data_IF_346825759663
#
_entry.id   IF_346825759663
#
_cell.length_a   1.000
_cell.length_b   1.000
_cell.length_c   1.000
_cell.angle_alpha   90.00
_cell.angle_beta   90.00
_cell.angle_gamma   90.00
#
_symmetry.space_group_name_H-M   'P 1'
#
loop_
_entity.id
_entity.type
_entity.pdbx_description
1 polymer ?
#
# COMPACT_ATOMS: atom_id res chain seq x y z
N UNK A 1 13.59 -13.46 18.82
CA UNK A 1 13.94 -12.80 17.45
C UNK A 1 14.76 -11.49 17.96
N UNK A 2 15.81 -11.45 17.45
CA UNK A 2 16.20 -9.78 17.72
C UNK A 2 15.90 -9.22 16.75
N UNK A 3 14.93 -8.33 16.86
CA UNK A 3 14.24 -6.68 16.10
C UNK A 3 15.47 -6.24 14.86
N UNK A 4 15.53 -5.87 13.80
CA UNK A 4 16.73 -5.52 12.83
C UNK A 4 16.85 -4.04 13.21
N UNK A 5 18.14 -4.08 13.74
CA UNK A 5 18.32 -2.55 14.25
C UNK A 5 18.23 -1.52 12.54
N UNK A 6 18.14 -0.41 12.66
CA UNK A 6 17.94 0.91 11.40
C UNK A 6 19.57 1.46 10.81
N UNK A 7 19.07 0.41 9.58
CA UNK A 7 20.31 1.46 8.53
C UNK A 7 20.28 2.32 8.14
N UNK A 8 21.13 3.29 8.62
CA UNK A 8 21.20 5.33 8.35
C UNK A 8 21.51 5.67 7.26
N UNK A 9 22.70 4.76 6.74
CA UNK A 9 23.20 4.30 5.48
C UNK A 9 23.11 3.39 4.44
N UNK A 10 22.45 3.22 4.10
CA UNK A 10 21.74 2.44 2.90
C UNK A 10 22.76 2.36 2.15
N UNK A 11 22.97 0.78 0.51
CA UNK A 11 23.47 1.10 -0.24
C UNK A 11 23.31 2.00 -1.33
N UNK A 12 21.78 2.45 -1.19
CA UNK A 12 20.96 3.78 -1.82
C UNK A 12 20.04 3.71 -1.35
N UNK A 13 19.56 5.38 -1.44
CA UNK A 13 18.68 6.34 -1.03
C UNK A 13 17.22 6.02 -1.69
N UNK A 14 16.49 5.17 -0.66
CA UNK A 14 14.60 5.41 -1.09
C UNK A 14 14.38 6.60 -0.49
N UNK A 15 13.22 7.06 -1.05
CA UNK A 15 13.03 8.38 -0.53
C UNK A 15 11.23 8.14 -0.03
N UNK A 16 10.53 7.09 -0.61
CA UNK A 16 8.89 6.90 0.17
C UNK A 16 8.76 6.25 -1.15
N UNK A 17 7.58 5.72 -0.88
CA UNK A 17 6.71 4.68 -1.67
C UNK A 17 6.04 5.56 -3.16
N UNK A 18 5.75 5.42 -3.97
CA UNK A 18 5.86 6.50 -5.38
C UNK A 18 4.44 6.24 -5.94
N UNK A 19 4.02 5.24 -6.74
CA UNK A 19 3.30 4.57 -7.21
C UNK A 19 2.73 2.97 -7.75
N UNK A 20 1.59 2.90 -8.18
CA UNK A 20 1.51 1.50 -8.36
C UNK A 20 0.90 1.44 -10.19
N UNK A 21 1.40 0.35 -10.56
CA UNK A 21 0.88 -0.27 -12.16
C UNK A 21 0.11 -1.44 -11.78
N UNK A 22 -1.22 -1.23 -12.32
CA UNK A 22 -2.23 -2.24 -12.25
C UNK A 22 -2.73 -2.66 -13.56
N UNK A 23 -3.19 -3.59 -13.73
CA UNK A 23 -3.92 -3.62 -15.05
C UNK A 23 -6.02 -4.04 -14.89
N UNK A 24 -6.30 -3.67 -15.54
CA UNK A 24 -7.62 -3.41 -15.51
C UNK A 24 -8.93 -3.72 -16.67
N UNK A 25 -9.60 -3.94 -16.38
CA UNK A 25 -10.11 -4.90 -17.84
C UNK A 25 -10.90 -3.91 -18.07
N UNK A 26 -11.96 -2.74 -17.53
CA UNK A 26 -12.50 -1.53 -17.99
C UNK A 26 -12.25 -0.38 -17.49
N UNK A 27 -11.41 0.41 -18.02
CA UNK A 27 -10.64 1.79 -17.98
C UNK A 27 -11.90 3.10 -17.75
N UNK A 28 -13.09 3.15 -18.28
CA UNK A 28 -13.82 3.76 -17.61
C UNK A 28 -14.82 3.75 -16.74
N UNK A 29 -14.69 2.15 -16.41
CA UNK A 29 -15.55 1.98 -15.22
C UNK A 29 -14.30 2.09 -13.86
N UNK A 30 -13.29 1.76 -14.07
CA UNK A 30 -11.76 2.08 -13.15
C UNK A 30 -12.09 3.68 -13.02
N UNK A 31 -11.86 4.32 -13.79
CA UNK A 31 -12.10 5.89 -13.93
C UNK A 31 -13.25 6.90 -13.06
N UNK A 32 -14.41 6.03 -13.63
CA UNK A 32 -15.15 6.48 -12.59
C UNK A 32 -15.28 6.36 -11.46
N UNK A 33 -14.88 5.12 -10.58
CA UNK A 33 -14.62 4.53 -9.34
C UNK A 33 -13.66 5.43 -8.92
N UNK A 34 -12.16 5.46 -9.19
CA UNK A 34 -11.14 6.74 -8.88
C UNK A 34 -11.48 7.90 -8.65
N UNK A 35 -11.92 8.33 -9.88
CA UNK A 35 -12.14 9.62 -9.35
C UNK A 35 -13.32 10.01 -9.04
N UNK A 36 -14.50 9.61 -8.65
CA UNK A 36 -15.54 9.55 -8.30
C UNK A 36 -15.56 9.56 -6.61
N UNK A 37 -14.85 8.25 -6.27
CA UNK A 37 -15.23 7.53 -5.43
C UNK A 37 -14.14 7.90 -4.46
N UNK A 38 -12.69 7.94 -4.75
CA UNK A 38 -11.47 7.68 -3.85
C UNK A 38 -10.71 9.12 -4.24
N UNK A 39 -11.39 9.77 -5.19
CA UNK A 39 -11.24 11.84 -5.18
C UNK A 39 -9.84 11.62 -6.13
N UNK A 40 -8.97 10.91 -7.14
CA UNK A 40 -8.14 11.12 -7.81
C UNK A 40 -8.18 11.98 -8.35
N UNK A 41 -7.27 12.45 -9.23
CA UNK A 41 -6.96 13.18 -10.44
C UNK A 41 -6.68 12.56 -11.46
N UNK A 42 -7.44 12.78 -12.74
CA UNK A 42 -6.65 12.49 -14.13
C UNK A 42 -5.83 13.18 -14.31
N UNK A 43 -4.41 12.73 -14.42
CA UNK A 43 -3.46 13.41 -14.93
C UNK A 43 -3.33 12.84 -16.62
N UNK A 44 -3.50 12.10 -16.89
CA UNK A 44 -3.54 11.37 -18.68
C UNK A 44 -4.06 10.65 -18.90
N UNK A 45 -5.05 10.75 -20.19
CA UNK A 45 -5.70 9.55 -20.29
C UNK A 45 -5.70 8.89 -21.77
N UNK A 46 -5.24 7.96 -21.97
CA UNK A 46 -5.29 7.07 -23.76
C UNK A 46 -6.01 6.29 -23.75
N UNK A 47 -5.83 5.14 -25.21
CA UNK A 47 -7.07 4.50 -24.93
C UNK A 47 -6.46 3.23 -24.31
N UNK A 48 -5.66 2.93 -23.80
CA UNK A 48 -5.47 1.27 -22.97
C UNK A 48 -4.61 1.81 -21.98
N UNK A 49 -4.47 3.24 -21.30
CA UNK A 49 -4.14 3.78 -20.39
C UNK A 49 -4.82 4.82 -19.40
N UNK A 50 -4.84 4.92 -18.17
CA UNK A 50 -5.45 5.87 -17.49
C UNK A 50 -4.52 6.23 -16.39
N UNK A 51 -3.71 7.63 -16.07
CA UNK A 51 -2.46 7.77 -15.32
C UNK A 51 -3.38 9.14 -14.31
N UNK A 52 -3.58 8.40 -13.00
CA UNK A 52 -4.04 8.92 -11.99
C UNK A 52 -3.22 10.25 -10.94
N UNK A 53 -3.02 10.65 -9.76
CA UNK A 53 -2.30 11.49 -8.92
C UNK A 53 -3.51 11.57 -7.78
N UNK A 54 -2.54 11.92 -6.49
CA UNK A 54 -3.50 12.41 -5.28
C UNK A 54 -3.56 14.14 -5.78
N UNK A 55 -4.65 14.51 -5.25
CA UNK A 55 -4.91 16.22 -5.31
C UNK A 55 -3.31 16.80 -4.74
N UNK A 56 -2.79 16.75 -4.35
CA UNK A 56 -1.15 17.39 -3.56
C UNK A 56 0.16 17.02 -4.21
N UNK A 57 -0.42 15.91 -5.01
CA UNK A 57 0.95 15.77 -6.04
C UNK A 57 1.41 16.48 -6.98
N UNK A 58 2.55 16.35 -7.07
CA UNK A 58 3.32 16.87 -8.34
C UNK A 58 3.60 16.17 -9.71
N UNK A 59 4.28 14.92 -9.12
CA UNK A 59 4.72 13.61 -9.78
C UNK A 59 3.31 13.55 -10.99
N UNK A 60 3.36 13.22 -12.21
CA UNK A 60 2.84 12.77 -13.62
C UNK A 60 1.59 11.77 -12.74
N UNK A 61 1.84 10.65 -11.73
CA UNK A 61 0.95 10.10 -11.53
C UNK A 61 1.72 9.20 -10.15
N UNK A 62 0.64 8.53 -9.40
CA UNK A 62 1.05 7.29 -8.44
C UNK A 62 -0.09 6.40 -8.72
N UNK A 63 -0.73 6.40 -9.56
CA UNK A 63 -1.79 5.08 -9.77
C UNK A 63 -1.68 5.14 -11.43
N UNK A 64 -1.25 4.13 -12.03
CA UNK A 64 -1.19 3.93 -13.74
C UNK A 64 -2.28 2.36 -14.00
N UNK A 65 -3.11 2.75 -14.24
CA UNK A 65 -4.19 1.67 -14.91
C UNK A 65 -4.02 1.39 -16.34
N UNK A 66 -3.59 0.10 -16.72
CA UNK A 66 -3.81 -0.06 -18.12
C UNK A 66 -4.92 -1.61 -18.57
N UNK A 67 -5.22 -1.50 -19.31
CA UNK A 67 -6.44 -2.24 -20.15
C UNK A 67 -6.05 -3.60 -20.31
N UNK A 68 -6.52 -4.36 -19.51
CA UNK A 68 -5.99 -5.79 -19.70
C UNK A 68 -7.13 -6.81 -20.31
N UNK A 69 -7.51 -7.74 -21.33
CA UNK A 69 -8.24 -8.93 -20.80
C UNK A 69 -7.93 -9.74 -20.05
N UNK A 70 -6.42 -9.36 -19.51
CA UNK A 70 -6.20 -11.10 -18.59
C UNK A 70 -6.69 -10.99 -17.52
N UNK A 71 -5.97 -11.60 -16.71
CA UNK A 71 -6.54 -11.73 -14.78
C UNK A 71 -5.97 -10.10 -14.19
N UNK A 72 -6.93 -9.33 -13.67
CA UNK A 72 -6.46 -8.37 -12.93
C UNK A 72 -5.53 -8.39 -12.11
N UNK A 73 -4.16 -7.74 -12.47
CA UNK A 73 -3.20 -7.47 -11.50
C UNK A 73 -2.45 -6.34 -11.67
N UNK A 74 -1.35 -6.82 -10.47
CA UNK A 74 -0.52 -5.71 -10.19
C UNK A 74 1.07 -5.86 -10.90
N UNK A 75 1.53 -5.17 -12.02
CA UNK A 75 2.73 -5.27 -12.61
C UNK A 75 3.84 -4.78 -11.78
N UNK A 76 3.64 -3.06 -11.35
CA UNK A 76 5.06 -2.81 -10.63
C UNK A 76 4.32 -2.17 -9.04
N UNK A 77 5.43 -2.20 -8.28
CA UNK A 77 5.48 -1.62 -6.91
C UNK A 77 6.47 -0.67 -7.28
N UNK A 78 6.13 0.57 -7.22
CA UNK A 78 7.21 2.08 -7.26
C UNK A 78 6.99 2.36 -6.31
N UNK A 79 8.53 2.93 -6.29
CA UNK A 79 9.78 3.47 -5.12
C UNK A 79 10.15 4.68 -6.28
N UNK A 80 10.30 5.72 -5.12
CA UNK A 80 11.00 6.86 -5.33
C UNK A 80 12.21 6.78 -4.83
N UNK A 81 13.43 7.09 -5.66
CA UNK A 81 14.91 7.16 -5.13
C UNK A 81 15.25 8.53 -4.98
N UNK A 82 16.01 8.70 -4.33
CA UNK A 82 16.36 10.41 -4.32
C UNK A 82 17.21 11.49 -5.34
N UNK A 83 18.37 10.50 -6.36
CA UNK A 83 18.65 10.74 -7.96
C UNK A 83 18.89 9.93 -8.57
N UNK A 84 19.20 10.06 -10.10
CA UNK A 84 19.56 9.18 -11.11
C UNK A 84 20.81 8.38 -10.57
N UNK A 85 21.39 8.58 -9.94
CA UNK A 85 22.86 7.76 -9.52
C UNK A 85 22.12 7.29 -8.61
N UNK A 86 21.28 7.38 -7.91
CA UNK A 86 20.64 6.03 -6.86
C UNK A 86 19.99 4.92 -7.53
N UNK A 87 19.78 5.21 -8.73
CA UNK A 87 19.48 3.85 -9.57
C UNK A 87 20.23 3.08 -10.00
N UNK A 88 21.51 3.37 -10.72
CA UNK A 88 23.23 3.17 -10.65
C UNK A 88 23.71 2.12 -9.17
N UNK A 89 23.38 2.92 -8.30
CA UNK A 89 23.83 2.39 -6.81
C UNK A 89 22.93 0.92 -6.47
N UNK A 90 21.36 1.30 -6.63
CA UNK A 90 20.66 0.00 -6.78
C UNK A 90 20.81 -1.05 -7.80
N UNK A 91 20.85 -0.59 -8.78
CA UNK A 91 21.11 -2.01 -10.18
C UNK A 91 22.71 -2.60 -9.42
N UNK A 92 23.71 -1.82 -8.74
CA UNK A 92 24.60 -2.39 -8.59
C UNK A 92 24.81 -3.58 -7.44
N UNK A 93 23.76 -3.11 -6.66
CA UNK A 93 23.47 -3.53 -4.67
C UNK A 93 22.42 -4.76 -5.54
N UNK A 94 21.56 -4.64 -6.30
CA UNK A 94 20.83 -5.72 -6.11
C UNK A 94 21.35 -6.90 -6.90
N UNK A 95 22.53 -6.38 -8.24
CA UNK A 95 23.43 -7.53 -8.88
C UNK A 95 24.28 -8.04 -7.52
N UNK A 96 24.87 -7.01 -7.24
CA UNK A 96 25.37 -8.45 -6.04
C UNK A 96 24.97 -8.92 -5.04
N UNK A 97 23.18 -9.14 -5.21
CA UNK A 97 22.51 -10.07 -4.31
C UNK A 97 22.27 -10.86 -4.92
N UNK A 98 22.40 -10.95 -6.63
CA UNK A 98 22.12 -11.98 -7.28
C UNK A 98 20.45 -11.79 -7.87
N UNK A 99 20.00 -10.65 -7.54
CA UNK A 99 19.31 -10.15 -7.89
C UNK A 99 19.02 -9.28 -9.70
N UNK A 100 18.75 -9.83 -10.17
CA UNK A 100 18.76 -9.48 -11.70
C UNK A 100 17.81 -7.94 -11.86
N UNK A 101 18.27 -6.96 -12.54
CA UNK A 101 17.88 -5.25 -12.34
C UNK A 101 17.69 -5.00 -13.87
N UNK A 102 16.83 -4.62 -14.26
CA UNK A 102 16.84 -4.06 -16.01
C UNK A 102 16.38 -2.80 -16.22
N UNK A 103 16.93 -1.99 -17.12
CA UNK A 103 15.90 -0.32 -17.11
C UNK A 103 15.03 -0.70 -17.86
N UNK A 104 14.34 -0.13 -17.60
CA UNK A 104 12.86 -0.18 -18.58
C UNK A 104 12.20 1.42 -19.04
N UNK A 105 11.65 1.41 -20.06
CA UNK A 105 10.75 2.64 -20.41
C UNK A 105 9.43 2.52 -20.06
N UNK A 106 9.47 3.64 -19.32
CA UNK A 106 8.10 4.02 -18.72
C UNK A 106 7.91 5.25 -18.59
N UNK A 107 6.71 5.62 -19.41
CA UNK A 107 6.25 6.78 -19.99
C UNK A 107 5.76 7.63 -18.58
N UNK A 108 6.32 9.09 -19.08
CA UNK A 108 6.60 10.22 -17.80
C UNK A 108 7.54 10.15 -16.92
N UNK A 109 8.49 9.03 -16.88
CA UNK A 109 9.56 8.94 -15.57
C UNK A 109 10.63 8.83 -16.43
N UNK A 110 11.85 9.34 -15.89
CA UNK A 110 13.15 9.80 -15.90
C UNK A 110 13.67 7.83 -16.11
N UNK A 111 15.12 8.32 -15.86
CA UNK A 111 15.90 6.78 -15.65
C UNK A 111 14.58 5.31 -15.35
N UNK A 112 14.39 4.67 -15.27
CA UNK A 112 14.05 3.61 -14.82
C UNK A 112 14.05 2.15 -14.61
N UNK A 113 14.39 1.49 -13.26
CA UNK A 113 14.62 0.66 -12.80
C UNK A 113 14.21 -0.89 -12.27
N UNK A 114 13.39 -1.88 -13.46
CA UNK A 114 12.78 -2.35 -13.13
C UNK A 114 13.82 -3.53 -11.85
N UNK A 115 13.33 -4.33 -11.02
CA UNK A 115 13.79 -5.69 -10.23
C UNK A 115 12.65 -6.43 -9.15
N UNK A 116 13.06 -7.66 -9.40
CA UNK A 116 12.03 -8.46 -8.22
C UNK A 116 13.01 -8.86 -6.80
N UNK A 117 12.35 -8.45 -5.97
CA UNK A 117 12.66 -8.24 -4.82
C UNK A 117 12.84 -10.10 -4.55
N UNK A 118 13.71 -10.61 -2.91
CA UNK A 118 13.92 -12.03 -2.84
C UNK A 118 12.63 -12.73 -2.79
N UNK A 119 11.30 -12.43 -2.60
CA UNK A 119 10.02 -13.17 -2.61
C UNK A 119 9.27 -12.65 -4.10
N UNK A 120 9.95 -12.09 -4.98
CA UNK A 120 8.87 -12.05 -5.98
C UNK A 120 8.69 -10.96 -6.34
N UNK A 121 8.44 -10.09 -5.15
CA UNK A 121 7.57 -8.49 -5.77
C UNK A 121 8.23 -7.70 -6.73
N UNK A 122 7.73 -7.48 -7.76
CA UNK A 122 8.20 -6.80 -9.01
C UNK A 122 8.45 -5.52 -8.33
N UNK A 123 9.10 -4.64 -8.25
CA UNK A 123 9.65 -3.57 -7.93
C UNK A 123 9.73 -2.32 -8.99
N UNK A 124 9.81 -1.45 -9.17
CA UNK A 124 10.35 -0.38 -10.23
C UNK A 124 10.35 1.08 -9.04
N UNK A 125 12.06 1.09 -9.49
CA UNK A 125 12.35 2.57 -8.69
C UNK A 125 12.84 3.65 -10.09
N UNK A 126 12.46 4.82 -9.44
CA UNK A 126 12.29 6.24 -10.54
C UNK A 126 13.04 7.36 -9.62
N UNK A 127 13.72 7.99 -10.02
CA UNK A 127 13.98 9.57 -9.25
C UNK A 127 13.72 10.51 -10.05
N UNK A 128 13.12 10.65 -10.99
CA UNK A 128 12.22 11.99 -11.67
C UNK A 128 10.90 11.50 -12.39
N UNK A 129 9.91 12.16 -12.33
CA UNK A 129 8.64 11.63 -13.51
C UNK A 129 8.66 13.32 -13.98
N UNK A 130 7.60 13.38 -14.93
CA UNK A 130 7.11 14.63 -15.37
C UNK A 130 6.22 15.24 -14.40
N UNK A 131 6.21 16.54 -14.47
CA UNK A 131 5.22 17.30 -13.59
C UNK A 131 4.10 17.93 -13.68
N UNK A 132 3.27 17.70 -12.97
CA UNK A 132 1.80 18.32 -13.05
C UNK A 132 1.49 19.42 -12.00
N UNK A 133 0.65 20.58 -12.19
CA UNK A 133 0.24 21.20 -11.44
C UNK A 133 -0.22 20.40 -9.89
N UNK A 134 -0.36 21.21 -8.88
CA UNK A 134 -1.00 20.83 -7.46
C UNK A 134 -2.22 21.06 -7.70
N UNK A 135 -3.24 20.37 -6.94
CA UNK A 135 -5.01 20.87 -7.38
C UNK A 135 -5.39 21.23 -5.70
N UNK A 136 -4.25 21.21 -4.79
CA UNK A 136 -4.62 21.30 -3.57
C UNK A 136 -5.53 22.60 -2.95
N UNK A 137 -5.11 23.99 -3.52
CA UNK A 137 -6.02 25.01 -3.60
C UNK A 137 -7.28 24.92 -4.04
N UNK A 138 -7.34 23.96 -5.07
CA UNK A 138 -8.57 23.88 -5.96
C UNK A 138 -9.85 23.34 -4.94
N UNK A 139 -10.73 23.51 -4.14
CA UNK A 139 -11.36 23.15 -3.30
C UNK A 139 -12.67 22.72 -3.61
N UNK A 140 -12.54 23.69 -4.43
CA UNK A 140 -14.51 23.39 -5.18
C UNK A 140 -13.91 22.56 -6.39
N UNK A 141 -13.12 21.77 -6.86
CA UNK A 141 -13.08 20.86 -7.91
C UNK A 141 -12.68 19.50 -6.76
N UNK A 142 -12.87 19.12 -5.43
CA UNK A 142 -12.13 17.78 -4.82
C UNK A 142 -13.01 16.74 -4.98
N UNK A 143 -13.08 15.92 -5.61
CA UNK A 143 -14.65 14.92 -5.74
C UNK A 143 -14.30 13.97 -4.80
N UNK A 144 -15.32 13.10 -4.15
CA UNK A 144 -15.69 11.77 -3.56
C UNK A 144 -14.46 11.83 -2.29
N UNK A 145 -13.31 11.31 -1.78
CA UNK A 145 -12.80 11.04 -0.50
C UNK A 145 -11.64 11.85 -0.61
N UNK A 146 -11.75 12.93 -1.59
CA UNK A 146 -10.75 13.98 -2.01
C UNK A 146 -9.51 13.54 -1.56
N UNK A 147 -8.95 12.47 -2.19
CA UNK A 147 -7.64 12.02 -2.36
C UNK A 147 -6.35 12.88 -2.76
N UNK A 148 -5.53 13.04 -0.86
CA UNK A 148 -4.37 13.62 -1.27
C UNK A 148 -2.97 13.38 -1.50
N UNK A 149 -2.67 12.46 -1.46
CA UNK A 149 -1.49 11.87 -1.77
C UNK A 149 -1.59 10.27 -1.53
N UNK A 150 -0.38 9.80 -2.15
CA UNK A 150 -0.14 8.06 -1.93
C UNK A 150 0.74 8.03 -0.83
N UNK A 151 -0.14 7.07 0.21
CA UNK A 151 0.88 6.56 1.29
C UNK A 151 1.48 5.94 1.35
N UNK A 152 0.89 4.56 1.27
CA UNK A 152 1.75 3.26 1.18
C UNK A 152 1.11 2.28 0.23
N UNK A 153 1.99 1.01 0.46
CA UNK A 153 1.62 -0.61 -0.30
C UNK A 153 1.58 -1.14 1.01
N UNK A 154 0.49 -1.98 1.25
CA UNK A 154 0.31 -3.19 2.03
C UNK A 154 0.57 -4.97 1.27
N UNK A 155 1.58 -5.28 1.41
CA UNK A 155 2.09 -6.57 1.20
C UNK A 155 1.60 -7.76 1.23
N UNK A 156 1.17 -8.88 1.22
CA UNK A 156 0.79 -10.26 1.59
C UNK A 156 2.63 -11.04 1.65
N UNK A 157 3.40 -11.96 2.11
CA UNK A 157 4.24 -12.25 2.08
C UNK A 157 4.21 -13.53 3.06
N UNK A 158 5.21 -14.80 2.81
CA UNK A 158 5.04 -15.92 3.49
C UNK A 158 6.31 -15.76 4.82
N UNK A 159 6.83 -14.85 4.94
CA UNK A 159 7.54 -14.43 6.02
C UNK A 159 8.15 -13.02 6.10
N UNK A 160 7.39 -12.18 6.97
CA UNK A 160 6.92 -11.30 7.07
C UNK A 160 8.47 -10.69 8.00
N UNK A 161 9.20 -11.78 8.71
CA UNK A 161 10.61 -11.01 9.49
C UNK A 161 11.77 -11.27 8.37
N UNK A 162 11.54 -12.06 7.34
CA UNK A 162 12.48 -11.75 6.41
C UNK A 162 12.33 -10.68 5.38
N UNK A 163 10.96 -10.27 5.03
CA UNK A 163 10.72 -9.13 4.32
C UNK A 163 11.30 -8.15 5.20
N UNK A 164 11.20 -7.71 6.49
CA UNK A 164 11.43 -6.92 7.45
C UNK A 164 12.81 -6.42 7.55
N UNK A 165 13.67 -7.84 7.87
CA UNK A 165 15.01 -7.91 7.25
C UNK A 165 15.68 -7.18 6.00
N UNK A 166 15.03 -7.43 5.13
CA UNK A 166 15.79 -7.11 3.94
C UNK A 166 14.88 -5.88 3.57
N UNK A 167 13.93 -5.26 3.62
CA UNK A 167 13.65 -3.68 3.60
C UNK A 167 14.64 -3.20 4.43
N UNK A 168 14.85 -3.44 5.89
CA UNK A 168 15.90 -2.04 6.51
C UNK A 168 16.94 -2.55 6.02
N UNK A 169 17.71 -3.42 5.49
CA UNK A 169 18.92 -3.53 5.57
C UNK A 169 19.16 -2.19 3.46
N UNK A 170 17.67 -2.17 3.08
CA UNK A 170 17.77 -1.09 2.17
C UNK A 170 17.29 0.08 2.54
N UNK A 171 17.11 0.44 4.13
CA UNK A 171 16.68 1.32 4.48
C UNK A 171 15.46 2.06 5.44
N UNK A 172 14.81 0.79 5.14
CA UNK A 172 13.52 0.88 5.69
C UNK A 172 13.55 0.90 7.35
N UNK A 173 13.09 2.02 8.19
CA UNK A 173 13.00 2.03 9.60
C UNK A 173 11.29 1.58 9.03
N UNK A 174 11.19 0.41 11.23
CA UNK A 174 9.95 -0.19 11.40
C UNK A 174 9.50 1.36 12.59
N UNK A 175 8.29 1.53 12.10
CA UNK A 175 7.28 1.96 13.07
C UNK A 175 6.67 1.44 13.97
N UNK A 176 6.02 0.19 13.60
CA UNK A 176 5.12 -0.86 14.27
C UNK A 176 5.48 -2.20 13.98
N UNK A 177 5.34 -3.10 14.39
CA UNK A 177 5.96 -4.91 14.29
C UNK A 177 4.36 -5.27 15.43
N UNK A 178 3.30 -6.53 14.42
CA UNK A 178 2.54 -7.40 15.06
C UNK A 178 3.12 -8.59 15.69
N UNK A 179 3.22 -9.00 16.70
CA UNK A 179 3.43 -10.77 17.27
C UNK A 179 2.22 -11.16 17.20
N UNK A 180 2.09 -12.68 17.33
CA UNK A 180 1.15 -13.85 17.79
C UNK A 180 1.76 -14.99 18.35
N UNK A 181 1.16 -15.75 18.56
CA UNK A 181 1.50 -17.04 19.05
C UNK A 181 2.45 -17.25 20.38
N UNK A 182 2.63 -18.32 20.66
CA UNK A 182 3.43 -18.40 21.88
C UNK A 182 4.60 -18.26 21.81
N UNK A 183 5.77 -17.76 20.55
CA UNK A 183 7.00 -17.87 20.07
C UNK A 183 6.71 -15.93 19.73
N UNK A 184 5.65 -15.48 20.02
CA UNK A 184 5.88 -14.01 19.26
C UNK A 184 5.95 -14.12 18.12
N UNK A 185 5.96 -15.38 17.36
CA UNK A 185 6.29 -15.48 15.81
C UNK A 185 5.63 -13.54 15.15
N UNK A 186 6.48 -12.60 14.68
CA UNK A 186 6.00 -11.31 13.70
C UNK A 186 5.20 -11.46 12.44
N UNK A 187 3.75 -11.23 12.74
CA UNK A 187 2.83 -11.50 11.60
C UNK A 187 2.30 -10.01 11.30
N UNK A 188 3.81 -8.99 11.48
CA UNK A 188 3.30 -7.68 10.78
C UNK A 188 4.85 -6.64 10.93
N UNK A 189 4.97 -6.07 10.07
CA UNK A 189 5.97 -5.10 9.69
C UNK A 189 5.54 -3.81 9.09
N UNK A 190 5.60 -2.91 9.84
CA UNK A 190 5.21 -1.02 9.17
C UNK A 190 6.15 -0.41 8.91
N UNK A 191 6.81 -0.34 7.79
CA UNK A 191 7.90 0.22 7.70
C UNK A 191 8.06 1.29 6.57
N UNK A 192 9.13 2.70 7.17
CA UNK A 192 8.63 3.67 6.40
C UNK A 192 10.26 4.05 5.89
N UNK A 193 10.37 5.46 4.80
CA UNK A 193 11.37 5.79 4.88
C UNK A 193 11.54 7.51 5.02
N UNK A 194 9.73 7.93 4.65
CA UNK A 194 9.86 9.32 4.70
C UNK A 194 9.06 9.29 5.83
N UNK A 195 9.14 10.96 7.00
CA UNK A 195 9.17 11.38 8.02
C UNK A 195 7.22 10.90 8.96
N UNK A 196 6.95 10.43 7.91
CA UNK A 196 5.38 10.18 8.40
C UNK A 196 5.07 8.32 8.50
N UNK A 197 4.19 7.66 8.90
CA UNK A 197 4.50 6.15 8.88
C UNK A 197 4.18 5.43 7.46
N UNK A 198 4.64 4.78 7.00
CA UNK A 198 4.55 3.68 6.38
C UNK A 198 5.15 4.19 4.88
N UNK A 199 5.46 3.43 4.47
CA UNK A 199 5.90 3.38 3.17
C UNK A 199 5.30 2.08 2.25
N UNK A 200 5.75 0.70 3.06
CA UNK A 200 5.49 -0.81 2.97
C UNK A 200 5.15 -0.93 4.01
N UNK A 201 3.84 -1.85 4.22
CA UNK A 201 3.49 -2.48 4.73
C UNK A 201 3.70 -4.52 5.04
N UNK A 202 3.94 -5.34 5.53
CA UNK A 202 3.98 -6.58 5.12
C UNK A 202 3.15 -7.17 6.40
N UNK A 203 2.41 -8.28 5.63
CA UNK A 203 1.77 -9.05 6.81
C UNK A 203 1.55 -10.58 5.99
N UNK A 204 1.23 -11.58 7.09
CA UNK A 204 1.47 -13.01 6.64
C UNK A 204 0.01 -13.07 5.88
N UNK A 205 0.26 -14.12 4.40
CA UNK A 205 -0.58 -14.63 3.60
C UNK A 205 -0.06 -15.02 1.99
N UNK A 206 -0.57 -15.79 1.55
CA UNK A 206 -0.02 -16.36 0.00
C UNK A 206 0.64 -15.03 -0.72
N UNK A 207 1.47 -15.32 -0.86
CA UNK A 207 2.81 -14.30 -1.34
C UNK A 207 3.36 -14.53 -2.37
N UNK A 208 4.18 -13.63 -3.11
CA UNK A 208 4.03 -11.71 -2.83
C UNK A 208 2.81 -11.55 -3.34
N UNK A 209 1.83 -10.87 -2.86
CA UNK A 209 0.52 -10.64 -3.07
C UNK A 209 0.56 -8.95 -2.82
N UNK A 210 -0.04 -7.84 -3.63
CA UNK A 210 -0.60 -6.41 -3.43
C UNK A 210 -2.06 -6.70 -2.23
N UNK A 211 -1.45 -6.98 -0.86
CA UNK A 211 -3.11 -6.09 -0.52
C UNK A 211 -3.70 -5.56 -0.39
N UNK A 212 -2.96 -3.85 -0.36
CA UNK A 212 -3.53 -2.91 -0.81
C UNK A 212 -3.09 -1.45 -1.36
N UNK A 213 -3.27 -0.73 -2.01
CA UNK A 213 -2.55 0.42 -1.53
C UNK A 213 -3.32 1.84 -1.33
N UNK A 214 -2.65 2.83 -0.49
CA UNK A 214 -3.56 4.24 0.48
C UNK A 214 -3.00 5.29 0.18
N UNK A 215 -4.17 6.34 0.17
CA UNK A 215 -4.16 7.50 -0.14
C UNK A 215 -4.17 8.12 0.87
N UNK A 216 -3.88 9.01 1.37
CA UNK A 216 -4.64 10.06 2.53
C UNK A 216 -5.44 11.03 2.09
N UNK A 217 -7.10 11.41 3.12
CA UNK A 217 -7.91 11.88 2.92
C UNK A 217 -7.93 13.06 3.49
N UNK A 218 -8.19 14.08 3.33
CA UNK A 218 -8.25 15.22 4.30
C UNK A 218 -9.04 15.65 5.90
N UNK A 219 -9.96 14.98 6.05
CA UNK A 219 -10.80 14.49 6.93
C UNK A 219 -11.49 13.44 7.26
N UNK A 220 -12.05 13.15 8.23
CA UNK A 220 -13.11 11.91 8.56
C UNK A 220 -14.44 12.20 7.56
N UNK A 221 -14.64 13.76 7.59
CA UNK A 221 -15.78 14.43 6.98
C UNK A 221 -15.42 13.64 5.39
N UNK A 222 -14.41 13.98 4.97
CA UNK A 222 -14.21 13.62 2.81
C UNK A 222 -14.27 12.08 3.44
N UNK A 223 -13.56 10.98 4.41
CA UNK A 223 -13.42 10.00 4.44
C UNK A 223 -15.23 9.33 4.34
N UNK A 224 -16.37 9.76 4.75
CA UNK A 224 -17.71 9.50 4.86
C UNK A 224 -18.09 10.18 3.46
N UNK A 225 -17.80 10.99 2.96
CA UNK A 225 -18.05 11.68 1.86
C UNK A 225 -17.81 10.61 0.40
N UNK A 226 -16.00 10.14 0.65
CA UNK A 226 -16.28 8.88 -0.06
C UNK A 226 -17.22 7.44 -0.66
N UNK A 227 -17.67 7.33 1.18
CA UNK A 227 -18.28 6.08 1.06
C UNK A 227 -19.98 6.41 0.42
N UNK A 228 -20.31 7.78 0.82
CA UNK A 228 -21.63 8.45 -0.32
C UNK A 228 -21.72 8.30 -1.27
N UNK A 229 -20.72 8.54 -1.74
CA UNK A 229 -20.22 8.66 -3.25
C UNK A 229 -19.93 7.34 -4.00
N UNK A 230 -19.80 6.65 -2.89
CA UNK A 230 -19.74 4.73 -3.12
C UNK A 230 -21.15 4.41 -3.65
N UNK A 231 -21.94 4.64 -2.45
CA UNK A 231 -23.28 4.66 -2.80
C UNK A 231 -23.86 5.61 -3.56
N UNK A 232 -23.72 6.75 -4.05
CA UNK A 232 -24.29 6.98 -5.21
C UNK A 232 -24.62 7.22 -6.48
N UNK A 233 -23.05 6.24 -6.87
CA UNK A 233 -22.30 6.08 -8.23
C UNK A 233 -22.23 4.42 -8.00
N UNK A 234 -23.01 4.07 -7.48
CA UNK A 234 -23.76 2.24 -7.77
C UNK A 234 -22.35 0.96 -7.11
N UNK A 235 -21.47 1.73 -6.36
CA UNK A 235 -20.09 1.30 -5.73
C UNK A 235 -20.36 0.76 -4.14
N UNK A 236 -21.41 1.15 -3.94
CA UNK A 236 -21.82 0.93 -2.36
C UNK A 236 -21.65 -0.31 -1.87
N UNK A 237 -21.73 -1.55 -2.77
CA UNK A 237 -21.29 -2.90 -1.78
C UNK A 237 -19.53 -2.69 -2.44
N UNK A 238 -18.66 -2.14 -3.01
CA UNK A 238 -17.62 -2.10 -2.62
C UNK A 238 -16.58 -1.46 -1.73
N UNK A 239 -17.64 -1.03 -0.87
CA UNK A 239 -17.37 -0.95 0.63
C UNK A 239 -16.47 -2.06 1.42
N UNK A 240 -15.31 -2.01 1.44
CA UNK A 240 -15.19 -3.35 2.16
C UNK A 240 -15.32 -3.51 3.67
N UNK A 241 -14.28 -2.69 4.06
CA UNK A 241 -14.17 -2.60 5.62
C UNK A 241 -13.93 -0.94 5.90
N UNK A 242 -14.68 -0.70 7.43
CA UNK A 242 -14.66 0.71 8.26
C UNK A 242 -16.05 1.70 7.51
N UNK A 243 -16.04 2.89 7.59
CA UNK A 243 -14.68 3.39 8.02
C UNK A 243 -14.29 3.17 9.39
N UNK A 244 -12.87 2.88 9.64
CA UNK A 244 -12.79 2.29 11.51
C UNK A 244 -11.63 3.01 11.98
N UNK A 245 -10.99 2.28 13.29
CA UNK A 245 -9.69 2.98 13.37
C UNK A 245 -8.78 1.72 13.63
N UNK A 246 -7.69 1.77 13.35
CA UNK A 246 -6.49 0.78 13.49
C UNK A 246 -6.09 1.26 14.77
N UNK A 247 -5.47 0.30 15.13
CA UNK A 247 -4.67 0.08 16.48
C UNK A 247 -3.33 0.43 16.64
N UNK A 248 -2.88 0.12 15.23
CA UNK A 248 -1.63 0.10 14.58
C UNK A 248 -1.36 1.50 14.47
N UNK A 249 -0.64 2.50 14.61
CA UNK A 249 -0.62 3.96 13.78
C UNK A 249 -1.58 4.65 14.28
N UNK A 250 -2.68 4.10 15.32
CA UNK A 250 -3.90 5.00 15.49
C UNK A 250 -4.45 5.83 14.38
N UNK A 251 -4.46 5.76 13.28
CA UNK A 251 -5.19 5.99 12.04
C UNK A 251 -6.48 5.61 11.90
N UNK A 252 -7.68 6.42 11.21
CA UNK A 252 -8.91 5.98 10.84
C UNK A 252 -8.52 5.57 9.18
N UNK A 253 -9.31 4.90 8.94
CA UNK A 253 -9.39 4.03 7.14
C UNK A 253 -10.45 3.65 6.95
N UNK A 254 -11.18 3.36 6.11
CA UNK A 254 -11.93 2.81 5.19
C UNK A 254 -11.24 2.34 3.57
N UNK A 255 -11.48 0.66 3.50
CA UNK A 255 -11.22 0.19 2.59
C UNK A 255 -12.30 0.14 1.60
N UNK A 256 -11.86 0.09 -0.19
CA UNK A 256 -12.71 0.03 -1.27
C UNK A 256 -12.05 -1.20 -2.18
N UNK A 257 -12.83 -2.02 -2.79
CA UNK A 257 -12.66 -2.39 -3.58
C UNK A 257 -12.90 -1.67 -5.09
N UNK A 258 -12.02 -1.56 -5.99
CA UNK A 258 -12.32 -1.27 -7.14
C UNK A 258 -13.08 -2.27 -7.87
N UNK A 259 -13.40 -1.81 -9.48
CA UNK A 259 -14.63 -2.73 -10.28
C UNK A 259 -13.68 -3.59 -10.52
N UNK A 260 -12.04 -4.14 -10.41
CA UNK A 260 -11.15 -5.45 -10.52
C UNK A 260 -11.32 -5.95 -9.19
N UNK A 261 -11.65 -5.30 -7.98
CA UNK A 261 -11.22 -6.22 -6.73
C UNK A 261 -10.16 -5.97 -6.32
N UNK A 262 -9.46 -4.64 -6.86
CA UNK A 262 -8.01 -3.89 -6.32
C UNK A 262 -8.59 -3.65 -5.20
N UNK A 263 -7.48 -3.66 -3.75
CA UNK A 263 -8.01 -2.76 -2.40
C UNK A 263 -7.43 -1.53 -2.83
N UNK A 264 -8.08 -0.54 -2.78
CA UNK A 264 -7.58 1.01 -1.91
C UNK A 264 -8.18 1.07 -0.71
N UNK A 265 -7.08 1.81 -0.08
CA UNK A 265 -7.13 2.52 1.30
C UNK A 265 -7.37 4.08 0.98
N UNK A 266 -8.69 4.47 1.79
CA UNK A 266 -8.34 6.30 2.28
C UNK A 266 -7.95 6.06 4.03
N UNK A 267 -6.96 6.46 4.13
CA UNK A 267 -6.62 7.25 5.68
C UNK A 267 -6.60 8.30 6.00
N UNK A 268 -6.66 8.63 6.80
CA UNK A 268 -6.29 9.84 7.77
C UNK A 268 -4.67 10.04 8.01
N UNK A 269 -3.94 10.92 7.95
CA UNK A 269 -2.85 11.06 8.23
C UNK A 269 -2.10 10.94 9.56
N UNK A 270 -1.53 9.90 9.61
CA UNK A 270 -0.91 9.45 10.99
C UNK A 270 -0.80 10.98 12.23
N UNK A 271 -1.06 10.17 13.77
CA UNK A 271 -0.76 11.49 14.06
C UNK A 271 0.46 11.25 15.12
N UNK A 272 0.82 10.28 14.76
CA UNK A 272 3.14 9.97 15.24
C UNK A 272 3.80 10.28 13.77
N UNK A 273 4.86 11.28 14.46
CA UNK A 273 5.80 11.62 13.09
C UNK A 273 6.91 10.42 13.49
N UNK A 274 7.43 10.19 12.52
CA UNK A 274 8.72 9.58 12.38
C UNK A 274 10.00 10.34 11.94
N UNK A 275 9.82 11.34 12.33
CA UNK A 275 11.19 12.31 12.28
C UNK A 275 12.62 12.50 13.51
N UNK A 276 12.40 11.74 14.91
CA UNK A 276 12.96 11.52 15.56
C UNK A 276 13.82 10.24 15.02
N UNK A 277 15.57 10.20 15.68
CA UNK A 277 15.97 8.86 14.66
C UNK A 277 16.12 7.52 15.82
N UNK A 278 15.84 7.94 17.76
CA UNK A 278 15.67 7.11 18.66
C UNK A 278 14.16 7.00 18.64
N UNK A 279 13.12 6.87 17.67
CA UNK A 279 12.07 6.11 17.90
C UNK A 279 11.81 4.89 18.15
N UNK A 280 11.69 3.77 18.97
CA UNK A 280 11.68 2.53 18.58
C UNK A 280 10.64 1.83 18.35
N UNK A 281 10.24 0.73 17.75
CA UNK A 281 9.06 0.68 16.98
C UNK A 281 8.16 -0.11 17.95
N UNK A 282 6.85 0.26 17.81
CA UNK A 282 5.89 0.10 18.49
C UNK A 282 5.50 -1.35 18.32
N UNK A 283 5.65 -2.18 19.56
CA UNK A 283 5.01 -3.80 19.61
C UNK A 283 4.03 -3.82 19.87
N UNK A 284 2.91 -4.49 19.07
CA UNK A 284 1.48 -5.35 19.05
C UNK A 284 1.41 -6.37 19.21
N UNK A 285 0.70 -7.01 20.43
CA UNK A 285 -0.24 -8.52 20.08
C UNK A 285 -0.78 -8.74 19.49
N UNK A 286 -1.01 -9.47 19.02
CA UNK A 286 -2.41 -9.88 18.02
C UNK A 286 -3.64 -10.30 18.80
N UNK A 287 -2.77 -11.29 19.72
CA UNK A 287 -4.47 -11.79 20.85
C UNK A 287 -4.69 -10.87 22.03
N UNK A 288 -3.76 -9.85 22.53
CA UNK A 288 -3.91 -8.81 23.28
C UNK A 288 -4.97 -7.43 22.31
N UNK A 289 -6.03 -7.64 22.25
CA UNK A 289 -7.13 -7.00 21.78
C UNK A 289 -7.68 -5.70 23.13
N UNK A 290 -7.80 -6.22 24.04
CA UNK A 290 -7.77 -5.26 25.39
C UNK A 290 -6.94 -4.41 25.38
N UNK A 291 -7.17 -2.86 25.26
CA UNK A 291 -6.79 -1.97 25.31
C UNK A 291 -6.13 -1.11 23.90
N UNK A 292 -6.31 -1.77 22.79
CA UNK A 292 -5.98 -1.22 21.40
C UNK A 292 -7.29 -0.26 21.06
N UNK A 293 -6.71 0.46 20.34
CA UNK A 293 -8.21 1.84 20.50
C UNK A 293 -8.96 1.68 18.81
N UNK A 294 -8.77 0.37 18.65
CA UNK A 294 -9.87 -0.56 17.57
C UNK A 294 -11.51 -0.27 18.04
N UNK A 295 -11.94 0.15 16.71
CA UNK A 295 -13.51 0.17 17.33
C UNK A 295 -14.07 -0.62 16.15
N UNK A 296 -15.31 -1.12 16.49
CA UNK A 296 -16.05 -1.88 15.21
C UNK A 296 -15.93 -3.71 15.36
N UNK A 297 -16.08 -4.44 14.52
CA UNK A 297 -16.31 -5.86 14.44
C UNK A 297 -14.73 -6.00 13.71
N UNK A 298 -14.40 -6.90 13.70
CA UNK A 298 -13.17 -7.94 12.97
C UNK A 298 -13.36 -7.43 11.55
N UNK A 299 -12.32 -7.56 10.94
CA UNK A 299 -12.09 -7.91 9.59
C UNK A 299 -13.18 -8.61 8.79
N UNK A 300 -13.68 -8.69 7.96
CA UNK A 300 -14.57 -9.76 7.24
C UNK A 300 -12.94 -10.60 6.41
N UNK A 301 -13.72 -12.25 6.79
CA UNK A 301 -12.13 -13.02 6.19
C UNK A 301 -11.96 -12.61 4.66
N UNK A 302 -12.43 -12.01 3.67
CA UNK A 302 -11.85 -11.75 2.27
C UNK A 302 -10.79 -10.53 2.29
N UNK A 303 -11.24 -9.89 3.76
CA UNK A 303 -9.88 -8.50 3.47
C UNK A 303 -8.53 -9.12 4.30
N UNK A 304 -8.82 -10.68 4.50
CA UNK A 304 -7.33 -11.31 4.94
C UNK A 304 -7.13 -12.64 3.81
N UNK A 305 -7.80 -12.47 3.70
CA UNK A 305 -7.02 -13.89 2.12
C UNK A 305 -6.92 -13.34 0.63
N UNK A 306 -8.17 -12.77 0.07
CA UNK A 306 -8.01 -11.73 -0.85
C UNK A 306 -7.12 -10.74 -1.46
N UNK A 307 -5.69 -10.44 -1.88
CA UNK A 307 -5.22 -9.42 -2.48
C UNK A 307 -4.99 -9.60 -3.86
N UNK A 308 -4.85 -8.85 -4.58
CA UNK A 308 -4.32 -8.66 -5.82
C UNK A 308 -2.99 -9.51 -6.14
N UNK A 309 -3.01 -10.05 -7.12
CA UNK A 309 -1.76 -11.06 -7.81
C UNK A 309 -0.99 -10.10 -8.05
N UNK A 310 0.62 -10.80 -8.34
CA UNK A 310 1.52 -9.96 -9.42
C UNK A 310 2.19 -10.37 -10.45
N UNK A 311 1.81 -9.59 -11.34
CA UNK A 311 1.62 -10.13 -12.78
C UNK A 311 3.23 -11.08 -13.13
N UNK A 312 2.51 -12.23 -13.63
CA UNK A 312 3.64 -13.30 -13.98
C UNK A 312 4.28 -14.07 -12.61
N UNK A 313 3.45 -13.54 -11.19
CA UNK A 313 4.53 -14.25 -10.38
C UNK A 313 3.38 -15.33 -9.22
N UNK A 314 3.57 -15.96 -9.39
CA UNK A 314 2.43 -17.39 -8.63
C UNK A 314 2.36 -17.24 -7.40
N UNK A 315 1.84 -16.84 -6.31
CA UNK A 315 2.13 -16.76 -5.36
C UNK A 315 2.18 -17.65 -4.78
N UNK A 316 3.37 -18.10 -3.27
CA UNK A 316 3.64 -19.20 -2.64
C UNK A 316 2.49 -19.06 -1.76
N UNK A 317 1.97 -20.44 -1.29
CA UNK A 317 0.96 -20.79 -0.13
C UNK A 317 1.91 -20.52 0.78
N UNK A 318 0.72 -19.89 1.98
CA UNK A 318 1.14 -19.75 3.22
C UNK A 318 0.76 -20.49 4.24
N UNK A 319 1.01 -20.62 5.31
CA UNK A 319 0.56 -21.70 6.75
C UNK A 319 -0.49 -20.57 7.33
N UNK A 320 -1.46 -21.54 8.08
CA UNK A 320 -2.62 -20.66 9.02
C UNK A 320 -1.45 -19.65 9.56
N UNK A 321 -2.77 -18.21 9.47
CA UNK A 321 -1.70 -17.04 10.46
C UNK A 321 -2.81 -17.52 12.15
N UNK A 322 -2.08 -17.39 12.78
CA UNK A 322 -2.44 -17.50 14.55
C UNK A 322 -2.85 -16.15 14.96
N UNK A 323 -3.70 -16.55 16.21
CA UNK A 323 -4.48 -15.23 16.12
C UNK A 323 -5.56 -14.96 15.61
N UNK A 324 -6.00 -14.72 14.13
CA UNK A 324 -6.89 -14.28 12.90
C UNK A 324 -8.07 -14.69 13.56
N UNK A 325 -9.00 -13.40 13.66
CA UNK A 325 -10.41 -13.89 14.10
C UNK A 325 -11.30 -12.84 13.07
N UNK A 326 -11.90 -12.98 12.09
CA UNK A 326 -12.27 -12.99 11.18
C UNK A 326 -14.03 -12.37 11.22
N UNK A 327 -15.02 -11.62 10.92
CA UNK A 327 -16.12 -10.77 11.01
C UNK A 327 -17.03 -12.74 11.43
N UNK A 328 -17.16 -13.08 10.09
CA UNK A 328 -17.53 -14.08 9.97
C UNK A 328 -17.63 -15.27 11.07
N UNK A 329 -16.24 -15.34 11.66
CA UNK A 329 -16.06 -16.52 13.09
C UNK A 329 -16.76 -15.54 14.02
N UNK A 330 -16.53 -14.16 14.51
CA UNK A 330 -17.39 -13.42 15.11
C UNK A 330 -18.81 -13.78 15.56
N UNK A 331 -19.39 -13.54 14.54
CA UNK A 331 -21.07 -13.53 14.21
C UNK A 331 -21.56 -14.78 14.06
N UNK A 332 -20.43 -16.39 13.94
CA UNK A 332 -20.97 -17.48 13.80
C UNK A 332 -21.23 -17.61 15.77
N UNK A 333 -20.23 -17.36 16.47
CA UNK A 333 -19.91 -17.25 18.05
C UNK A 333 -21.03 -16.45 18.44
N UNK A 334 -21.12 -15.43 17.92
CA UNK A 334 -22.53 -14.47 18.66
C UNK A 334 -23.71 -15.41 18.61
N UNK A 335 -23.96 -16.07 16.94
CA UNK A 335 -25.37 -16.55 17.06
C UNK A 335 -25.49 -17.80 17.84
N UNK A 336 -24.51 -18.13 18.01
CA UNK A 336 -24.82 -19.72 18.98
C UNK A 336 -24.75 -19.32 20.94
N UNK A 337 -24.79 -18.04 21.01
CA UNK A 337 -25.01 -18.01 22.29
C UNK A 337 -26.08 -17.27 22.34
#
# INVERSE_FOLDING_TARGET
>A
MRFPDPVFYPPFNITRASHAVLTVRDLAASRDFYTRVIGLVVTEEDADTLYLRGIEEVAHHSLVLRRSDGVPACERVGLRVLTEEELDKAARHFAGLGLPASWAEAPHQGRTLHVSDPFGMPLEFVARMDLAPRRLFQTDHHPGGAALRFDHKQIHVTDVAAACRFYTALGFRTSDYVVAGPEDAMTGAFMHRKDIPWDLVFLPGPGPRLHHFAYVTPSLNDMMRACDAAGLHGYGSSVERGPGRHGQGHVQYVYFRDPDGHRVELVLEAPHNMTDLEQVPVRWDAEKRKGTMDWGYPAPRRWFEEATVFAGVPPTPAGPVPGRVTLEDHLAAWAAG
#
